data_IF_184950380924
#
_entry.id   IF_184950380924
#
_cell.length_a   1.000
_cell.length_b   1.000
_cell.length_c   1.000
_cell.angle_alpha   90.00
_cell.angle_beta   90.00
_cell.angle_gamma   90.00
#
_symmetry.space_group_name_H-M   'P 1'
#
loop_
_entity.id
_entity.type
_entity.pdbx_description
1 polymer ?
#
# COMPACT_ATOMS: atom_id res chain seq x y z
N UNK A 1 -1.83 -31.28 -1.76
CA UNK A 1 -0.96 -30.48 -0.71
C UNK A 1 0.24 -30.76 -1.55
N UNK A 2 1.15 -29.30 -2.19
CA UNK A 2 2.07 -29.71 -2.67
C UNK A 2 3.57 -28.52 -2.10
N UNK A 3 4.38 -28.58 -1.89
CA UNK A 3 5.19 -27.98 -0.60
C UNK A 3 5.24 -26.36 -1.04
N UNK A 4 4.92 -25.89 -0.20
CA UNK A 4 5.77 -24.63 0.36
C UNK A 4 7.40 -24.59 0.42
N UNK A 5 7.92 -24.99 -0.05
CA UNK A 5 9.47 -24.86 0.26
C UNK A 5 10.22 -24.76 -0.98
N UNK A 6 10.47 -23.26 -1.40
CA UNK A 6 11.62 -23.07 -2.15
C UNK A 6 11.21 -21.58 -2.71
N UNK A 7 11.72 -20.41 -1.64
CA UNK A 7 11.87 -19.45 -1.41
C UNK A 7 13.52 -19.30 -2.02
N UNK A 8 13.36 -19.47 -3.28
CA UNK A 8 15.04 -19.07 -3.78
C UNK A 8 15.25 -17.37 -3.46
N UNK A 9 16.77 -17.00 -2.90
CA UNK A 9 16.91 -15.37 -2.81
C UNK A 9 16.09 -14.69 -4.17
N UNK A 10 15.90 -13.69 -3.77
CA UNK A 10 15.42 -12.48 -5.23
C UNK A 10 16.65 -12.18 -5.69
N UNK A 11 17.90 -12.85 -5.71
CA UNK A 11 19.06 -12.11 -6.38
C UNK A 11 19.29 -12.47 -7.69
N UNK A 12 18.10 -13.06 -8.63
CA UNK A 12 17.79 -13.09 -10.11
C UNK A 12 16.70 -12.37 -10.67
N UNK A 13 15.93 -11.89 -10.11
CA UNK A 13 14.91 -10.77 -10.53
C UNK A 13 14.76 -9.82 -11.24
N UNK A 14 14.78 -9.45 -12.54
CA UNK A 14 14.86 -8.19 -13.37
C UNK A 14 13.50 -7.76 -13.92
N UNK A 15 13.66 -6.34 -13.74
CA UNK A 15 12.24 -5.29 -13.55
C UNK A 15 11.07 -5.64 -14.42
N UNK A 16 11.31 -6.26 -15.15
CA UNK A 16 9.77 -6.67 -16.03
C UNK A 16 9.40 -8.21 -15.09
N UNK A 17 9.78 -9.27 -14.62
CA UNK A 17 9.07 -10.25 -14.17
C UNK A 17 8.87 -9.59 -12.69
N UNK A 18 9.37 -8.65 -12.31
CA UNK A 18 9.06 -7.91 -10.72
C UNK A 18 7.37 -7.35 -11.38
N UNK A 19 7.03 -6.26 -11.59
CA UNK A 19 5.77 -5.78 -12.01
C UNK A 19 4.85 -7.47 -12.27
N UNK A 20 5.12 -7.88 -12.69
CA UNK A 20 4.07 -9.27 -13.62
C UNK A 20 3.96 -9.87 -12.27
N UNK A 21 4.98 -10.31 -11.29
CA UNK A 21 5.00 -11.40 -10.18
C UNK A 21 4.14 -10.34 -9.21
N UNK A 22 5.17 -8.87 -8.71
CA UNK A 22 4.56 -8.79 -7.58
C UNK A 22 2.89 -7.67 -7.80
N UNK A 23 3.38 -6.68 -8.66
CA UNK A 23 1.99 -6.17 -8.64
C UNK A 23 0.85 -6.44 -9.49
N UNK A 24 1.05 -7.87 -10.29
CA UNK A 24 -0.03 -8.24 -11.00
C UNK A 24 -0.71 -9.83 -10.19
N UNK A 25 0.28 -9.90 -9.93
CA UNK A 25 0.67 -11.69 -9.03
C UNK A 25 -0.19 -11.52 -7.56
N UNK A 26 0.23 -10.33 -7.01
CA UNK A 26 -0.12 -9.85 -5.40
C UNK A 26 -1.67 -9.42 -5.61
N UNK A 27 -2.32 -8.03 -6.66
CA UNK A 27 -3.22 -8.22 -7.16
C UNK A 27 -4.13 -9.33 -7.11
N UNK A 28 -3.73 -10.49 -8.12
CA UNK A 28 -4.78 -11.30 -8.80
C UNK A 28 -5.31 -12.25 -7.18
N UNK A 29 -4.01 -13.00 -6.37
CA UNK A 29 -4.04 -13.09 -4.79
C UNK A 29 -5.16 -12.74 -4.29
N UNK A 30 -5.18 -11.33 -4.13
CA UNK A 30 -6.09 -10.40 -3.01
C UNK A 30 -7.13 -10.18 -3.33
N UNK A 31 -7.38 -10.26 -4.76
CA UNK A 31 -8.83 -10.36 -5.54
C UNK A 31 -9.33 -11.57 -5.06
N UNK A 32 -9.14 -12.96 -5.13
CA UNK A 32 -9.53 -14.30 -5.38
C UNK A 32 -10.02 -14.63 -3.77
N UNK A 33 -8.82 -14.07 -2.98
CA UNK A 33 -8.73 -13.71 -1.38
C UNK A 33 -10.29 -13.47 -1.22
N UNK A 34 -10.96 -12.01 -1.52
CA UNK A 34 -11.62 -10.91 -1.17
C UNK A 34 -12.89 -11.45 -1.88
N UNK A 35 -12.73 -12.00 -2.71
CA UNK A 35 -13.57 -12.69 -3.59
C UNK A 35 -14.34 -14.05 -2.46
N UNK A 36 -13.50 -14.48 -1.98
CA UNK A 36 -14.10 -15.24 -0.80
C UNK A 36 -14.00 -15.30 0.88
N UNK A 37 -14.50 -13.84 0.90
CA UNK A 37 -15.10 -12.97 2.30
C UNK A 37 -16.33 -12.89 1.92
N UNK A 38 -16.74 -12.63 0.76
CA UNK A 38 -18.24 -12.04 0.39
C UNK A 38 -19.02 -12.84 1.09
N UNK A 39 -19.02 -14.46 1.14
CA UNK A 39 -20.03 -15.31 1.55
C UNK A 39 -19.22 -15.33 3.42
N UNK A 40 -18.66 -14.46 3.94
CA UNK A 40 -18.17 -14.79 5.30
C UNK A 40 -18.45 -13.55 6.15
N UNK A 41 -19.41 -12.72 5.42
CA UNK A 41 -20.00 -11.33 6.14
C UNK A 41 -20.92 -11.76 7.35
N UNK A 42 -20.74 -11.73 8.34
CA UNK A 42 -22.35 -11.79 9.53
C UNK A 42 -21.55 -11.24 10.54
N UNK A 43 -22.92 -10.77 11.03
CA UNK A 43 -23.50 -10.08 12.05
C UNK A 43 -22.83 -11.17 13.16
N UNK A 44 -23.58 -10.94 14.50
CA UNK A 44 -23.95 -11.23 15.63
C UNK A 44 -24.54 -11.28 16.19
N UNK A 45 -25.61 -12.26 17.27
CA UNK A 45 -26.39 -12.12 18.10
C UNK A 45 -26.17 -11.75 19.38
N UNK A 46 -26.76 -11.49 20.60
CA UNK A 46 -26.43 -10.18 21.43
C UNK A 46 -26.84 -11.00 22.51
N UNK A 47 -26.95 -11.47 23.95
CA UNK A 47 -27.76 -11.59 25.27
C UNK A 47 -27.46 -10.40 25.74
N UNK A 48 -28.41 -9.79 25.92
CA UNK A 48 -28.95 -8.28 26.38
C UNK A 48 -29.39 -8.48 28.26
N UNK A 49 -28.64 -7.78 28.83
CA UNK A 49 -28.69 -8.05 30.51
C UNK A 49 -29.86 -6.52 30.54
N UNK A 50 -30.53 -6.15 29.61
CA UNK A 50 -31.92 -5.34 29.98
C UNK A 50 -32.70 -5.44 31.23
N UNK A 51 -32.47 -5.03 32.30
CA UNK A 51 -33.78 -5.74 33.71
C UNK A 51 -35.12 -4.81 32.97
N UNK A 52 -35.00 -3.99 32.58
CA UNK A 52 -36.65 -3.31 32.39
C UNK A 52 -37.30 -3.02 31.16
N UNK A 53 -38.56 -3.64 31.15
CA UNK A 53 -39.27 -3.54 32.29
C UNK A 53 -39.34 -5.17 32.74
N UNK A 54 -39.41 -5.32 34.07
CA UNK A 54 -39.17 -6.89 34.40
C UNK A 54 -39.82 -7.81 33.92
N UNK A 55 -39.57 -9.07 33.77
CA UNK A 55 -39.52 -10.25 33.01
C UNK A 55 -39.62 -9.78 31.28
N UNK A 56 -38.95 -8.80 30.83
CA UNK A 56 -39.02 -8.84 29.39
C UNK A 56 -37.64 -9.52 28.61
N UNK A 57 -38.10 -10.09 27.79
CA UNK A 57 -37.08 -10.79 26.91
C UNK A 57 -36.56 -10.04 25.46
N UNK A 58 -35.57 -9.72 25.38
CA UNK A 58 -35.16 -8.97 24.28
C UNK A 58 -34.19 -10.03 23.76
N UNK A 59 -34.66 -9.82 22.33
CA UNK A 59 -33.66 -10.46 21.44
C UNK A 59 -32.70 -9.18 20.31
N UNK A 60 -31.66 -9.10 20.22
CA UNK A 60 -30.40 -8.01 19.70
C UNK A 60 -29.56 -9.34 18.83
N UNK A 61 -29.56 -8.57 17.57
CA UNK A 61 -28.20 -8.90 16.58
C UNK A 61 -27.96 -7.53 15.51
N UNK A 62 -26.57 -7.48 14.91
CA UNK A 62 -26.10 -6.64 14.56
C UNK A 62 -26.23 -7.36 12.91
N UNK A 63 -26.22 -6.38 11.77
CA UNK A 63 -26.22 -6.81 10.61
C UNK A 63 -24.92 -5.97 10.17
N UNK A 64 -24.76 -6.33 9.28
CA UNK A 64 -23.27 -5.57 8.31
C UNK A 64 -23.86 -5.16 6.68
N UNK A 65 -24.03 -3.74 6.46
CA UNK A 65 -24.93 -3.18 5.61
C UNK A 65 -23.53 -2.66 4.45
N UNK A 66 -23.91 -2.40 3.39
CA UNK A 66 -23.03 -1.76 2.71
C UNK A 66 -22.67 -0.49 3.15
N UNK A 67 -22.08 0.53 2.95
CA UNK A 67 -22.29 2.03 3.57
C UNK A 67 -22.52 2.59 2.15
N UNK A 68 -22.41 2.13 1.29
CA UNK A 68 -23.13 2.68 -0.32
C UNK A 68 -22.00 2.80 -1.02
N UNK A 69 -22.05 4.31 -1.79
CA UNK A 69 -21.15 4.37 -2.64
C UNK A 69 -19.46 5.14 -1.95
N UNK A 70 -18.63 4.00 -2.50
CA UNK A 70 -17.17 4.40 -2.11
C UNK A 70 -16.18 5.13 -3.35
N UNK A 71 -16.01 6.26 -2.83
CA UNK A 71 -14.80 6.84 -3.55
C UNK A 71 -13.13 6.47 -3.21
N UNK A 72 -12.24 5.90 -4.33
CA UNK A 72 -11.02 5.89 -4.12
C UNK A 72 -9.98 6.24 -4.72
N UNK A 73 -8.99 7.18 -4.13
CA UNK A 73 -8.21 7.88 -4.45
C UNK A 73 -6.97 7.39 -4.63
N UNK A 74 -6.04 7.01 -5.33
CA UNK A 74 -5.33 5.78 -5.41
C UNK A 74 -3.96 6.21 -5.93
N UNK A 75 -2.82 5.94 -5.45
CA UNK A 75 -1.17 6.80 -5.72
C UNK A 75 -0.45 6.39 -6.86
N UNK A 76 0.59 6.63 -7.46
CA UNK A 76 1.02 6.38 -8.47
C UNK A 76 2.71 5.01 -8.55
N UNK A 77 2.60 4.72 -7.10
CA UNK A 77 3.77 4.07 -6.67
C UNK A 77 3.64 2.27 -6.71
N UNK A 78 2.39 2.23 -7.13
CA UNK A 78 1.72 0.50 -7.04
C UNK A 78 0.32 1.11 -7.54
N UNK A 79 -0.19 1.33 -8.93
CA UNK A 79 -1.06 1.66 -9.29
C UNK A 79 -2.25 1.05 -9.15
N UNK A 80 -1.65 -0.77 -9.89
CA UNK A 80 -2.85 -1.68 -9.98
C UNK A 80 -3.20 -2.06 -8.89
N UNK A 81 -1.89 -2.79 -7.87
CA UNK A 81 -2.64 -3.04 -6.70
C UNK A 81 -2.93 -2.42 -5.54
N UNK A 82 -2.21 -1.36 -5.37
CA UNK A 82 -3.10 -0.13 -4.54
C UNK A 82 -4.61 0.40 -5.16
N UNK A 83 -4.76 0.46 -5.85
CA UNK A 83 -6.19 0.57 -7.18
C UNK A 83 -7.29 -0.76 -6.39
N UNK A 84 -6.49 -1.87 -6.62
CA UNK A 84 -7.42 -3.24 -6.09
C UNK A 84 -7.70 -3.50 -4.76
N UNK A 85 -6.78 -3.18 -4.19
CA UNK A 85 -6.57 -3.12 -2.26
C UNK A 85 -8.07 -2.08 -2.38
N UNK A 86 -8.42 -1.23 -2.64
CA UNK A 86 -10.09 -0.42 -2.49
C UNK A 86 -11.19 -1.24 -3.35
N UNK A 87 -10.95 -1.15 -4.81
CA UNK A 87 -11.82 -2.34 -5.23
C UNK A 87 -12.88 -3.38 -4.92
N UNK A 88 -11.65 -4.18 -4.48
CA UNK A 88 -11.95 -5.42 -4.24
C UNK A 88 -12.99 -5.30 -2.78
N UNK A 89 -12.38 -4.88 -1.47
CA UNK A 89 -13.30 -5.12 -0.11
C UNK A 89 -14.49 -4.47 -0.36
N UNK A 90 -14.47 -3.37 -1.14
CA UNK A 90 -15.84 -2.58 -1.67
C UNK A 90 -16.59 -3.23 -1.93
N UNK A 91 -16.48 -4.09 -3.29
CA UNK A 91 -17.71 -4.94 -4.14
C UNK A 91 -17.44 -6.22 -3.39
N UNK A 92 -16.73 -6.61 -2.31
CA UNK A 92 -17.16 -7.29 -1.40
C UNK A 92 -18.21 -7.47 -0.18
N UNK A 93 -18.31 -6.36 -0.15
CA UNK A 93 -19.00 -5.62 1.16
C UNK A 93 -20.24 -5.03 0.28
N UNK A 94 -20.28 -5.50 -0.85
CA UNK A 94 -21.89 -5.20 -1.56
C UNK A 94 -21.49 -3.48 -2.07
N UNK A 95 -20.52 -2.63 -1.92
CA UNK A 95 -20.97 -1.44 -2.41
C UNK A 95 -20.49 -0.68 -3.77
N UNK A 96 -20.75 0.22 -4.65
CA UNK A 96 -20.70 0.21 -5.69
C UNK A 96 -19.16 1.33 -5.44
N UNK A 97 -17.92 1.67 -6.36
CA UNK A 97 -16.94 2.10 -6.27
C UNK A 97 -16.66 3.07 -7.07
N UNK A 98 -16.53 4.34 -7.33
CA UNK A 98 -15.77 5.51 -8.15
C UNK A 98 -14.31 5.31 -7.87
N UNK A 99 -13.48 4.32 -8.89
CA UNK A 99 -11.62 4.70 -8.51
C UNK A 99 -11.20 5.98 -9.67
N UNK A 100 -10.32 6.78 -8.27
CA UNK A 100 -9.32 8.27 -9.55
C UNK A 100 -8.30 7.50 -9.36
N UNK A 101 -7.28 7.10 -10.13
CA UNK A 101 -6.02 6.63 -10.37
C UNK A 101 -5.14 8.24 -10.42
N UNK A 102 -3.84 8.19 -9.74
CA UNK A 102 -3.40 9.19 -10.10
C UNK A 102 -3.13 9.53 -11.98
N UNK A 103 -3.22 11.18 -11.98
CA UNK A 103 -2.97 10.80 -13.26
C UNK A 103 -1.43 10.96 -14.03
N UNK A 104 -0.43 10.82 -12.87
CA UNK A 104 0.73 10.02 -14.24
C UNK A 104 0.78 8.49 -14.40
N UNK A 105 -0.36 7.33 -13.94
CA UNK A 105 -0.49 6.31 -14.25
C UNK A 105 -1.84 5.44 -14.23
N UNK A 106 -2.46 6.37 -14.79
CA UNK A 106 -3.89 6.08 -14.87
C UNK A 106 -4.29 4.90 -16.05
N UNK A 107 -3.54 4.24 -16.66
CA UNK A 107 -3.83 3.06 -17.60
C UNK A 107 -4.40 1.86 -17.75
N UNK A 108 -3.15 1.23 -15.98
CA UNK A 108 -4.06 -0.11 -15.35
C UNK A 108 -5.46 -0.17 -14.92
N UNK A 109 -5.55 1.11 -14.44
CA UNK A 109 -7.31 1.31 -13.80
C UNK A 109 -8.62 1.28 -14.96
N UNK A 110 -7.78 1.74 -16.16
CA UNK A 110 -9.06 2.00 -17.36
C UNK A 110 -8.85 0.23 -17.94
N UNK A 111 -7.15 -0.29 -18.29
CA UNK A 111 -7.25 -1.68 -18.57
C UNK A 111 -8.27 -2.95 -17.54
N UNK A 112 -8.48 -2.58 -16.12
CA UNK A 112 -9.26 -3.24 -15.24
C UNK A 112 -10.82 -2.79 -15.43
N UNK A 113 -10.98 -1.75 -15.53
CA UNK A 113 -12.67 -1.28 -16.49
C UNK A 113 -13.08 -2.25 -17.03
N UNK A 114 -12.11 -2.46 -18.61
CA UNK A 114 -12.60 -2.69 -19.99
C UNK A 114 -12.49 -4.23 -18.98
N UNK A 115 -11.94 -4.98 -18.44
CA UNK A 115 -11.72 -6.73 -17.82
C UNK A 115 -13.25 -6.36 -16.62
N UNK A 116 -13.22 -5.54 -16.18
CA UNK A 116 -14.54 -5.37 -15.59
C UNK A 116 -16.15 -5.50 -15.99
N UNK A 117 -15.89 -4.78 -17.21
CA UNK A 117 -17.23 -5.21 -18.59
C UNK A 117 -16.84 -6.68 -19.03
N UNK A 118 -16.16 -7.13 -19.39
CA UNK A 118 -16.14 -8.59 -20.05
C UNK A 118 -16.02 -9.16 -18.92
N UNK A 119 -16.15 -9.28 -17.49
CA UNK A 119 -16.41 -10.33 -16.55
C UNK A 119 -17.66 -9.72 -15.91
N UNK A 120 -18.32 -9.40 -16.26
CA UNK A 120 -20.32 -9.17 -16.44
C UNK A 120 -20.40 -8.59 -14.99
N UNK A 121 -19.40 -7.53 -14.59
CA UNK A 121 -19.54 -6.54 -13.29
C UNK A 121 -20.64 -5.82 -13.81
N UNK A 122 -21.87 -5.50 -13.55
CA UNK A 122 -23.28 -4.84 -13.66
C UNK A 122 -22.68 -3.09 -13.82
N UNK A 123 -23.12 -2.62 -14.84
CA UNK A 123 -22.77 -1.26 -14.95
C UNK A 123 -23.25 -0.36 -13.89
N UNK A 124 -22.04 0.34 -13.88
CA UNK A 124 -22.24 1.88 -12.61
C UNK A 124 -21.80 1.17 -11.29
N UNK A 125 -21.75 -0.32 -11.12
CA UNK A 125 -20.84 -0.77 -9.70
C UNK A 125 -19.61 -0.09 -9.81
N UNK A 126 -18.66 -0.34 -10.82
CA UNK A 126 -17.61 -0.15 -10.68
C UNK A 126 -17.12 1.10 -12.08
N UNK A 127 -16.66 1.96 -11.37
CA UNK A 127 -16.45 3.48 -12.06
C UNK A 127 -14.75 3.49 -12.44
N UNK A 128 -14.42 4.11 -13.73
CA UNK A 128 -12.48 4.83 -13.29
C UNK A 128 -13.09 5.72 -13.93
N UNK A 129 -12.36 6.80 -12.72
CA UNK A 129 -12.24 8.39 -13.33
C UNK A 129 -11.03 9.07 -13.14
N UNK A 130 -10.39 9.62 -14.37
CA UNK A 130 -9.24 10.19 -14.54
C UNK A 130 -9.25 11.45 -14.95
N UNK A 131 -8.10 12.45 -13.83
CA UNK A 131 -7.65 13.51 -14.32
C UNK A 131 -6.79 14.22 -12.94
N UNK A 132 -6.66 15.34 -12.96
CA UNK A 132 -5.93 15.68 -11.48
C UNK A 132 -6.97 15.31 -10.10
N UNK A 133 -5.51 15.18 -9.23
CA UNK A 133 -6.15 15.60 -7.71
C UNK A 133 -6.67 16.66 -7.42
N UNK A 134 -6.62 17.93 -7.69
CA UNK A 134 -7.59 19.04 -7.25
C UNK A 134 -8.33 19.42 -8.00
N UNK A 135 -8.87 18.35 -9.19
CA UNK A 135 -10.12 18.92 -9.53
C UNK A 135 -11.13 17.60 -9.25
N UNK A 136 -10.49 16.86 -10.09
CA UNK A 136 -11.19 15.63 -9.57
C UNK A 136 -11.42 14.41 -8.32
N UNK A 137 -10.29 14.57 -7.89
CA UNK A 137 -10.37 14.22 -6.39
C UNK A 137 -11.00 15.08 -5.61
N UNK A 138 -10.75 16.21 -5.76
CA UNK A 138 -11.39 17.34 -4.99
C UNK A 138 -12.73 17.03 -5.03
N UNK A 139 -13.29 17.14 -6.36
CA UNK A 139 -15.11 16.65 -6.49
C UNK A 139 -15.49 15.49 -5.75
N UNK A 140 -15.02 14.59 -6.48
CA UNK A 140 -15.05 13.04 -5.98
C UNK A 140 -15.36 13.12 -4.22
N UNK A 141 -14.35 13.75 -3.82
CA UNK A 141 -14.40 13.78 -1.90
C UNK A 141 -15.23 14.64 -1.37
N UNK A 142 -15.89 15.75 -2.24
CA UNK A 142 -16.95 16.85 -2.11
C UNK A 142 -18.21 16.24 -2.03
N UNK A 143 -18.46 14.85 -3.09
CA UNK A 143 -19.88 14.57 -3.25
C UNK A 143 -20.71 14.28 -2.37
N UNK A 144 -22.21 14.70 -2.37
CA UNK A 144 -22.77 14.76 -0.98
C UNK A 144 -23.23 13.22 -1.20
N UNK A 145 -23.22 12.28 -2.14
CA UNK A 145 -23.81 10.91 -2.63
C UNK A 145 -22.28 9.74 -2.09
N UNK A 146 -21.38 10.78 -2.03
CA UNK A 146 -20.24 9.50 -1.60
C UNK A 146 -20.57 9.06 0.17
N UNK A 147 -20.68 8.11 0.07
CA UNK A 147 -20.93 7.55 1.63
C UNK A 147 -19.31 7.18 2.71
N UNK A 148 -18.28 6.93 1.99
CA UNK A 148 -16.97 6.47 2.07
C UNK A 148 -15.93 7.14 0.86
N UNK A 149 -14.66 7.32 1.87
CA UNK A 149 -13.75 8.09 0.75
C UNK A 149 -12.37 6.78 1.74
N UNK A 150 -11.75 6.13 0.53
CA UNK A 150 -10.52 5.47 0.86
C UNK A 150 -9.67 6.41 0.03
N UNK A 151 -8.69 6.72 0.47
CA UNK A 151 -7.48 7.83 0.09
C UNK A 151 -6.63 7.06 0.40
N UNK A 152 -5.15 6.65 -0.50
CA UNK A 152 -3.95 6.90 0.10
C UNK A 152 -3.02 7.70 -0.71
N UNK A 153 -2.18 8.17 0.06
CA UNK A 153 -1.29 9.20 -0.37
C UNK A 153 -0.59 10.27 0.41
N UNK A 154 -0.35 11.45 0.24
CA UNK A 154 0.07 12.53 0.71
C UNK A 154 -0.53 12.67 2.53
N UNK A 155 0.54 12.99 3.64
CA UNK A 155 -0.41 13.29 4.76
C UNK A 155 -1.17 14.37 4.26
N UNK A 156 -0.77 15.92 3.86
CA UNK A 156 -1.11 17.21 3.24
C UNK A 156 -2.64 16.59 2.93
N UNK A 157 -2.07 15.87 1.58
CA UNK A 157 -3.71 15.76 0.59
C UNK A 157 -4.72 15.34 1.87
N UNK A 158 -4.44 14.36 2.65
CA UNK A 158 -4.82 13.14 3.64
C UNK A 158 -5.93 14.37 4.19
N UNK A 159 -5.05 15.16 4.90
CA UNK A 159 -5.61 16.34 6.07
C UNK A 159 -7.01 17.44 5.37
N UNK A 160 -6.41 17.63 4.15
CA UNK A 160 -7.38 18.42 3.22
C UNK A 160 -8.91 17.24 2.99
N UNK A 161 -8.76 16.09 2.84
CA UNK A 161 -9.93 15.42 2.42
C UNK A 161 -10.18 15.37 3.34
N UNK A 162 -10.05 14.70 4.63
CA UNK A 162 -10.52 14.53 6.48
C UNK A 162 -11.50 15.62 6.36
N UNK A 163 -10.76 17.18 6.42
CA UNK A 163 -11.42 17.99 6.29
C UNK A 163 -13.18 18.45 5.83
N UNK A 164 -13.28 18.04 4.20
CA UNK A 164 -14.17 18.17 3.34
C UNK A 164 -15.09 16.97 3.57
N UNK A 165 -14.52 15.76 4.43
CA UNK A 165 -15.54 14.97 4.58
C UNK A 165 -16.42 15.07 5.63
N UNK A 166 -15.34 15.74 6.85
CA UNK A 166 -16.29 16.56 8.17
C UNK A 166 -17.76 17.31 7.53
N UNK A 167 -17.85 18.02 6.43
CA UNK A 167 -18.89 18.55 6.23
C UNK A 167 -20.66 17.51 5.74
N UNK A 168 -19.89 16.66 5.27
CA UNK A 168 -21.19 15.39 5.09
C UNK A 168 -20.91 14.20 5.97
N UNK A 169 -20.52 14.28 7.06
CA UNK A 169 -19.65 12.93 8.06
C UNK A 169 -19.74 11.97 7.35
N UNK A 170 -18.98 12.45 5.70
CA UNK A 170 -18.06 10.86 4.84
C UNK A 170 -17.26 10.12 5.71
N UNK A 171 -17.51 8.55 5.95
CA UNK A 171 -16.92 8.13 6.34
C UNK A 171 -14.97 7.76 6.01
N UNK A 172 -14.23 8.08 6.43
CA UNK A 172 -12.83 8.31 5.55
C UNK A 172 -11.83 7.30 6.20
N UNK A 173 -11.01 6.27 5.33
CA UNK A 173 -9.83 5.95 5.36
C UNK A 173 -8.43 6.58 4.71
N UNK A 174 -7.19 6.48 5.28
CA UNK A 174 -6.17 7.21 5.13
C UNK A 174 -4.99 6.90 5.18
N UNK A 175 -4.75 6.18 4.14
CA UNK A 175 -3.18 5.71 3.97
C UNK A 175 -2.35 7.20 3.75
N UNK A 176 -1.61 7.23 4.64
CA UNK A 176 -0.61 8.59 4.44
C UNK A 176 0.65 8.09 4.30
N UNK A 177 1.56 9.57 4.50
CA UNK A 177 2.97 9.34 4.42
C UNK A 177 4.00 8.14 5.72
N UNK A 178 5.09 7.81 5.10
CA UNK A 178 5.65 7.04 6.19
C UNK A 178 7.14 7.21 6.46
N UNK A 179 7.78 7.02 7.77
CA UNK A 179 9.06 7.09 7.50
C UNK A 179 9.65 6.02 8.32
N UNK A 180 9.56 4.72 7.95
CA UNK A 180 9.51 3.82 8.92
C UNK A 180 11.05 3.30 9.08
N UNK A 181 10.67 2.82 10.63
CA UNK A 181 12.41 2.30 10.94
C UNK A 181 12.22 0.61 11.09
N UNK A 182 13.76 0.63 10.47
CA UNK A 182 14.12 -0.80 10.72
C UNK A 182 15.03 -0.74 12.37
N UNK A 183 15.06 -1.90 12.65
CA UNK A 183 15.33 -1.75 14.20
C UNK A 183 16.36 -3.03 14.01
N UNK A 184 17.84 -3.45 14.04
CA UNK A 184 18.54 -3.99 14.20
C UNK A 184 19.05 -4.41 15.52
N UNK A 185 19.16 -5.99 15.88
CA UNK A 185 19.81 -6.33 17.37
C UNK A 185 20.64 -6.57 17.18
N UNK A 186 21.41 -6.66 18.14
CA UNK A 186 22.78 -7.57 18.26
C UNK A 186 23.01 -9.23 18.09
N UNK A 187 21.78 -9.49 17.72
CA UNK A 187 21.97 -11.10 18.30
C UNK A 187 21.32 -11.60 16.24
N UNK A 188 20.99 -10.42 15.55
CA UNK A 188 20.61 -10.65 14.13
C UNK A 188 21.78 -11.11 13.38
N UNK A 189 21.26 -11.99 11.96
CA UNK A 189 22.34 -12.64 11.35
C UNK A 189 22.42 -11.40 10.71
N UNK A 190 23.68 -11.42 10.24
CA UNK A 190 24.39 -10.34 9.25
C UNK A 190 23.78 -10.24 7.57
N UNK A 191 23.50 -11.28 7.54
CA UNK A 191 23.43 -11.79 5.75
C UNK A 191 21.84 -11.37 5.69
N UNK A 192 21.27 -11.88 6.72
CA UNK A 192 19.45 -11.71 6.38
C UNK A 192 19.45 -10.56 6.74
N UNK A 193 19.81 -9.94 7.59
CA UNK A 193 19.58 -8.20 8.04
C UNK A 193 19.99 -7.25 6.08
N UNK A 194 21.12 -7.28 5.85
CA UNK A 194 21.67 -6.89 4.58
C UNK A 194 20.45 -7.41 3.64
N UNK A 195 19.88 -8.32 3.20
CA UNK A 195 18.98 -8.76 2.08
C UNK A 195 17.78 -8.22 2.45
N UNK A 196 17.22 -8.58 3.74
CA UNK A 196 16.20 -7.90 4.33
C UNK A 196 15.82 -6.12 4.40
N UNK A 197 16.76 -5.84 4.29
CA UNK A 197 17.21 -4.07 4.22
C UNK A 197 17.20 -3.43 3.07
N UNK A 198 17.89 -4.05 1.86
CA UNK A 198 18.11 -4.48 0.47
C UNK A 198 16.53 -4.37 -0.20
N UNK A 199 15.96 -5.16 0.41
CA UNK A 199 14.73 -5.44 0.02
C UNK A 199 13.45 -4.22 0.64
N UNK A 200 13.79 -4.07 2.03
CA UNK A 200 12.85 -2.92 2.43
C UNK A 200 12.90 -1.61 2.05
N UNK A 201 14.34 -1.43 1.85
CA UNK A 201 14.57 0.37 1.53
C UNK A 201 14.44 0.28 0.06
N UNK A 202 14.99 -0.76 -0.68
CA UNK A 202 14.84 -0.44 -2.40
C UNK A 202 13.73 -1.36 -3.38
N UNK A 203 13.26 -2.15 -2.35
CA UNK A 203 12.16 -2.54 -3.67
C UNK A 203 11.10 -1.35 -4.33
N UNK A 204 10.81 -1.46 -5.58
CA UNK A 204 10.42 -0.64 -6.62
C UNK A 204 10.99 1.05 -6.45
N UNK A 205 12.43 0.76 -6.27
CA UNK A 205 13.11 1.94 -6.18
C UNK A 205 12.56 2.60 -4.96
N UNK A 206 12.42 2.34 -3.79
CA UNK A 206 11.90 2.38 -2.58
C UNK A 206 10.54 3.34 -2.73
N UNK A 207 10.12 3.42 -3.67
CA UNK A 207 8.50 3.72 -3.68
C UNK A 207 7.50 3.37 -3.14
N UNK A 208 7.81 3.09 -1.92
CA UNK A 208 7.01 2.22 -0.85
C UNK A 208 6.48 2.92 -0.05
N UNK A 209 5.30 3.11 0.48
CA UNK A 209 4.73 4.09 2.05
C UNK A 209 5.60 3.16 3.26
N UNK A 210 5.81 2.07 3.00
CA UNK A 210 6.19 1.44 4.09
C UNK A 210 7.73 1.11 3.76
N UNK A 211 8.38 1.30 2.99
CA UNK A 211 9.85 2.02 2.94
C UNK A 211 10.94 1.86 4.32
N UNK A 212 11.99 1.00 4.19
CA UNK A 212 12.37 1.19 5.66
C UNK A 212 13.44 2.51 5.36
N UNK A 213 13.32 3.22 5.75
CA UNK A 213 13.36 4.51 5.38
C UNK A 213 14.75 5.35 6.76
N UNK A 214 14.96 4.55 7.42
CA UNK A 214 15.25 4.94 8.75
C UNK A 214 16.42 3.24 9.59
N UNK A 215 17.11 3.47 9.59
CA UNK A 215 17.65 1.82 10.08
C UNK A 215 18.79 1.73 11.28
N UNK A 216 18.17 1.47 12.59
CA UNK A 216 18.54 1.39 13.80
C UNK A 216 19.27 0.27 14.11
N UNK A 217 20.84 0.54 14.70
CA UNK A 217 21.67 -0.91 14.10
C UNK A 217 22.50 -0.74 15.46
N UNK A 218 22.15 -2.05 16.63
CA UNK A 218 22.41 -2.22 17.67
C UNK A 218 24.21 -2.19 17.73
N UNK A 219 25.12 -1.18 18.47
CA UNK A 219 26.53 -0.77 18.15
C UNK A 219 27.70 -2.15 17.81
N UNK A 220 27.53 -3.64 18.46
CA UNK A 220 28.35 -4.24 17.93
C UNK A 220 27.78 -4.84 16.27
N UNK A 221 27.27 -4.92 15.71
CA UNK A 221 26.21 -5.13 14.28
C UNK A 221 27.12 -4.05 13.44
N UNK A 222 27.18 -2.51 14.01
CA UNK A 222 27.13 -1.27 13.13
C UNK A 222 28.19 -1.43 12.13
N UNK A 223 29.51 -1.90 12.28
CA UNK A 223 30.37 -1.21 11.00
C UNK A 223 30.23 -2.30 10.07
N UNK A 224 30.06 -3.84 10.58
CA UNK A 224 29.63 -5.31 9.66
C UNK A 224 29.11 -4.71 8.61
N UNK A 225 27.41 -4.27 9.22
CA UNK A 225 26.25 -4.27 8.80
C UNK A 225 26.29 -2.93 7.80
N UNK A 226 26.79 -1.94 8.14
CA UNK A 226 26.77 -0.03 6.85
C UNK A 226 28.02 -1.16 5.80
N UNK A 227 29.54 -1.71 6.27
CA UNK A 227 29.85 -2.04 4.75
C UNK A 227 29.11 -3.29 4.33
N UNK A 228 29.04 -4.03 5.13
CA UNK A 228 28.51 -4.81 3.99
C UNK A 228 27.00 -4.27 3.06
N UNK A 229 25.81 -3.47 3.57
CA UNK A 229 24.94 -2.93 2.84
C UNK A 229 24.82 -2.19 2.25
N UNK A 230 26.52 -1.01 2.21
CA UNK A 230 27.16 -0.62 1.16
C UNK A 230 27.65 -0.81 0.21
N UNK A 231 27.93 -1.95 -0.02
CA UNK A 231 28.48 -3.08 -0.93
C UNK A 231 27.11 -3.79 -1.68
N UNK A 232 26.03 -4.23 -1.08
CA UNK A 232 25.02 -4.63 -2.03
C UNK A 232 24.42 -3.43 -2.52
N UNK A 233 24.34 -2.09 -2.16
CA UNK A 233 23.55 -1.17 -2.84
C UNK A 233 24.71 -0.86 -4.24
N UNK A 234 26.04 -0.81 -4.13
CA UNK A 234 26.76 -0.40 -5.41
C UNK A 234 26.65 -1.79 -5.90
N UNK A 235 25.91 -2.91 -6.35
CA UNK A 235 26.01 -4.31 -6.69
C UNK A 235 24.64 -3.99 -7.40
N UNK A 236 23.74 -2.76 -7.19
CA UNK A 236 22.62 -2.65 -7.66
C UNK A 236 22.71 -1.80 -9.41
N UNK A 237 22.24 -2.84 -10.23
CA UNK A 237 22.50 -2.38 -11.72
C UNK A 237 20.78 -1.17 -12.44
N UNK A 238 21.21 0.08 -12.58
CA UNK A 238 20.38 0.71 -12.61
C UNK A 238 20.40 0.79 -14.36
N UNK A 239 19.17 0.56 -15.05
CA UNK A 239 18.70 0.96 -16.37
C UNK A 239 17.44 0.83 -16.94
N UNK A 240 16.89 0.80 -17.85
CA UNK A 240 14.88 0.85 -17.96
C UNK A 240 14.47 -0.21 -17.92
N UNK A 241 13.07 -0.15 -17.01
CA UNK A 241 12.65 -1.33 -16.59
C UNK A 241 11.77 -2.28 -17.79
N UNK A 242 12.01 -1.91 -19.04
CA UNK A 242 11.46 -2.93 -20.06
C UNK A 242 13.00 -3.83 -20.33
N UNK A 243 13.90 -3.38 -19.87
CA UNK A 243 15.01 -4.23 -20.16
C UNK A 243 15.29 -5.63 -19.24
N UNK A 244 15.29 -6.75 -19.52
CA UNK A 244 15.51 -7.85 -18.85
C UNK A 244 16.30 -8.29 -17.91
N UNK A 245 16.90 -7.05 -17.97
CA UNK A 245 18.72 -7.50 -16.80
C UNK A 245 18.81 -6.52 -15.93
N UNK A 246 18.07 -5.18 -16.02
CA UNK A 246 18.27 -4.50 -15.37
C UNK A 246 17.53 -4.62 -13.48
N UNK A 247 18.17 -3.94 -12.21
CA UNK A 247 17.35 -4.29 -11.09
C UNK A 247 16.93 -3.18 -10.57
N UNK A 248 17.06 -1.60 -11.13
CA UNK A 248 16.19 -0.43 -10.61
C UNK A 248 16.10 0.28 -12.07
N UNK A 249 14.97 0.77 -11.59
CA UNK A 249 14.66 2.11 -13.16
C UNK A 249 15.33 3.52 -13.06
N UNK A 250 15.82 3.94 -13.40
CA UNK A 250 16.06 5.35 -13.00
C UNK A 250 15.09 6.55 -13.69
N UNK A 251 14.27 7.39 -13.26
CA UNK A 251 14.21 8.28 -13.98
C UNK A 251 14.52 9.19 -13.22
N UNK A 252 14.78 9.38 -11.41
CA UNK A 252 14.77 10.27 -10.98
C UNK A 252 15.97 10.25 -9.48
N UNK A 253 16.49 8.81 -9.53
CA UNK A 253 17.29 8.55 -8.19
C UNK A 253 18.56 8.76 -8.05
N UNK A 254 19.47 9.10 -9.05
CA UNK A 254 21.10 9.23 -8.95
C UNK A 254 21.12 10.75 -7.99
N UNK A 255 20.77 11.56 -7.45
CA UNK A 255 20.80 12.97 -6.81
C UNK A 255 20.80 13.05 -5.24
N UNK A 256 19.74 12.00 -4.42
CA UNK A 256 19.82 11.46 -3.42
C UNK A 256 20.44 10.83 -2.20
N UNK A 257 21.31 9.51 -2.78
CA UNK A 257 21.88 8.57 -2.42
C UNK A 257 23.13 8.96 -1.90
N UNK A 258 24.22 9.78 -2.90
CA UNK A 258 24.82 9.78 -2.10
C UNK A 258 25.47 11.49 -0.90
N UNK A 259 24.57 11.63 -0.86
CA UNK A 259 24.28 13.01 0.70
C UNK A 259 24.13 11.83 1.51
N UNK A 260 23.58 11.50 2.08
CA UNK A 260 23.16 10.52 2.96
C UNK A 260 24.69 9.66 4.16
N UNK A 261 24.66 9.09 3.22
CA UNK A 261 26.07 8.50 3.91
C UNK A 261 27.33 9.53 4.05
N UNK A 262 27.68 10.42 3.85
CA UNK A 262 28.62 11.95 3.89
C UNK A 262 28.10 12.37 5.29
N UNK A 263 26.86 12.37 5.92
CA UNK A 263 26.15 13.03 7.44
C UNK A 263 26.43 12.53 8.60
N UNK A 264 26.94 10.95 8.18
CA UNK A 264 26.87 10.37 9.77
C UNK A 264 28.38 10.05 9.98
N UNK A 265 29.63 10.21 9.08
CA UNK A 265 30.70 10.31 9.54
C UNK A 265 31.62 11.42 9.72
N UNK A 266 30.30 13.16 9.90
CA UNK A 266 30.81 13.73 11.07
C UNK A 266 30.69 14.08 12.20
N UNK A 267 29.38 12.91 12.94
CA UNK A 267 29.18 13.01 14.05
C UNK A 267 29.78 12.36 14.92
N UNK A 268 30.75 12.01 14.83
CA UNK A 268 31.57 10.75 15.14
C UNK A 268 33.40 11.96 15.84
N UNK A 269 33.34 12.90 15.50
CA UNK A 269 35.07 13.19 15.96
C UNK A 269 34.64 15.22 16.85
N UNK A 270 33.81 15.19 17.04
CA UNK A 270 33.11 16.41 17.85
C UNK A 270 32.92 16.19 19.35
N UNK A 271 33.44 15.07 20.02
CA UNK A 271 33.03 14.82 21.60
C UNK A 271 34.39 14.20 21.99
N UNK A 272 35.54 15.44 21.72
CA UNK A 272 36.78 15.00 22.90
C UNK A 272 37.52 16.16 22.76
N UNK A 273 37.11 17.17 24.11
CA UNK A 273 38.08 18.22 24.04
C UNK A 273 36.91 19.05 25.13
#
# INVERSE_FOLDING_TARGET
>A
MRSWRNWKPWSKASQLPFPRAFEVGCTLNWMRYTAGLTTKIAGKTLDLSIPLPQGARYQAWTRKEPVGVVAGIVPWNFPLMIGMWKVMPALAAGCSIVIKPSETTPLTMLRVAELASEAGIPDGVFNVVTGSGAVCGAALTSHPHVAKISFTGSTATGKGIARTAADHLTRVTLELGGKNPAIVLKDADPQWVIEGLMTGSFLNQGQVCAASSRIYIEAPLFDTLVSGFEQAVKSLQVGRGCHLLHRLTLWFLVRTATKCVHSSTMRRHSKQS
#
